data_IF_200976131025
#
_entry.id   IF_200976131025
#
_cell.length_a   1.000
_cell.length_b   1.000
_cell.length_c   1.000
_cell.angle_alpha   90.00
_cell.angle_beta   90.00
_cell.angle_gamma   90.00
#
_symmetry.space_group_name_H-M   'P 1'
#
loop_
_entity.id
_entity.type
_entity.pdbx_description
1 polymer ?
#
# COMPACT_ATOMS: atom_id res chain seq x y z
N UNK A 1 -13.97 -7.08 9.11
CA UNK A 1 -14.80 -6.34 8.33
C UNK A 1 -14.68 -6.47 6.43
N UNK A 2 -15.68 -6.89 5.37
CA UNK A 2 -15.30 -6.63 4.58
C UNK A 2 -15.02 -5.72 3.40
N UNK A 3 -15.21 -4.30 4.36
CA UNK A 3 -14.50 -3.64 3.52
C UNK A 3 -13.51 -2.14 3.96
N UNK A 4 -13.06 -2.86 4.93
CA UNK A 4 -12.25 -2.30 5.66
C UNK A 4 -10.72 -3.59 5.64
N UNK A 5 -10.71 -4.70 4.80
CA UNK A 5 -10.15 -5.42 5.07
C UNK A 5 -8.77 -5.37 5.05
N UNK A 6 -8.37 -4.59 4.53
CA UNK A 6 -6.71 -3.40 4.32
C UNK A 6 -6.61 -4.20 6.19
N UNK A 7 -6.86 -3.38 6.95
CA UNK A 7 -6.46 -3.59 8.36
C UNK A 7 -6.24 -5.40 8.71
N UNK A 8 -7.07 -6.39 8.24
CA UNK A 8 -6.72 -7.48 8.08
C UNK A 8 -5.32 -8.08 7.52
N UNK A 9 -5.26 -7.29 6.03
CA UNK A 9 -3.51 -7.61 5.43
C UNK A 9 -2.57 -7.05 6.43
N UNK A 10 -2.52 -6.15 6.86
CA UNK A 10 -1.57 -5.44 8.03
C UNK A 10 -1.69 -5.74 8.90
N UNK A 11 -2.85 -6.32 9.97
CA UNK A 11 -1.94 -7.38 10.92
C UNK A 11 -1.67 -8.81 10.64
N UNK A 12 -2.01 -9.51 9.94
CA UNK A 12 -1.25 -10.13 9.13
C UNK A 12 0.09 -10.20 8.73
N UNK A 13 0.71 -8.46 8.03
CA UNK A 13 1.66 -8.63 7.19
C UNK A 13 3.04 -8.26 9.24
N UNK A 14 2.36 -7.98 9.93
CA UNK A 14 2.87 -7.79 11.30
C UNK A 14 3.36 -8.61 11.84
N UNK A 15 2.67 -10.14 11.62
CA UNK A 15 2.57 -11.52 12.04
C UNK A 15 3.88 -12.42 11.46
N UNK A 16 4.31 -11.80 9.89
CA UNK A 16 5.06 -12.19 9.29
C UNK A 16 6.53 -11.78 9.24
N UNK A 17 6.46 -10.13 9.27
CA UNK A 17 7.64 -9.17 9.72
C UNK A 17 8.20 -9.98 11.14
N UNK A 18 7.46 -10.61 12.11
CA UNK A 18 7.79 -11.17 13.34
C UNK A 18 8.70 -12.40 13.45
N UNK A 19 7.84 -13.23 11.74
CA UNK A 19 8.84 -14.22 11.59
C UNK A 19 10.54 -14.10 11.08
N UNK A 20 10.42 -12.94 10.05
CA UNK A 20 11.05 -12.13 9.54
C UNK A 20 12.43 -12.14 10.10
N UNK A 21 12.28 -11.31 11.60
CA UNK A 21 13.07 -10.88 12.38
C UNK A 21 13.40 -12.12 13.18
N UNK A 22 12.65 -13.01 13.92
CA UNK A 22 13.00 -13.87 14.56
C UNK A 22 13.65 -15.54 13.64
N UNK A 23 13.10 -16.04 12.59
CA UNK A 23 13.17 -17.08 12.42
C UNK A 23 12.46 -17.86 13.13
N UNK A 24 12.00 -17.95 14.17
CA UNK A 24 11.44 -18.59 15.16
C UNK A 24 10.15 -19.55 14.34
N UNK A 25 10.74 -21.14 14.18
CA UNK A 25 9.36 -21.99 13.73
C UNK A 25 8.42 -22.72 14.68
N UNK A 26 8.94 -22.57 15.85
CA UNK A 26 7.46 -23.00 16.68
C UNK A 26 6.77 -21.65 16.62
N UNK A 27 6.88 -20.25 16.51
CA UNK A 27 6.06 -19.61 16.12
C UNK A 27 5.40 -19.95 14.86
N UNK A 28 6.22 -20.01 13.68
CA UNK A 28 5.51 -20.00 12.03
C UNK A 28 4.56 -21.04 12.11
N UNK A 29 4.68 -21.96 13.01
CA UNK A 29 4.05 -23.83 12.87
C UNK A 29 2.39 -23.03 13.90
N UNK A 30 2.45 -22.34 15.14
CA UNK A 30 1.49 -21.93 15.66
C UNK A 30 0.47 -20.80 14.99
N UNK A 31 1.08 -19.95 14.20
CA UNK A 31 0.56 -19.18 13.40
C UNK A 31 -0.19 -19.59 12.30
N UNK A 32 0.35 -20.88 11.39
CA UNK A 32 0.43 -21.20 10.16
C UNK A 32 -1.17 -21.14 9.72
N UNK A 33 -2.20 -22.05 11.29
CA UNK A 33 -3.16 -22.16 10.75
C UNK A 33 -4.32 -21.01 10.59
N UNK A 34 -3.95 -19.63 10.65
CA UNK A 34 -4.17 -18.14 11.42
C UNK A 34 -3.92 -17.56 9.95
N UNK A 35 -2.46 -17.85 9.34
CA UNK A 35 -1.99 -17.56 7.68
C UNK A 35 -2.60 -17.90 6.83
N UNK A 36 -2.94 -19.40 6.76
CA UNK A 36 -3.31 -19.91 5.98
C UNK A 36 -5.00 -19.78 6.00
N UNK A 37 -5.51 -19.85 6.62
CA UNK A 37 -7.07 -19.21 6.78
C UNK A 37 -7.21 -17.77 6.19
N UNK A 38 -6.59 -17.06 6.65
CA UNK A 38 -6.35 -15.70 5.99
C UNK A 38 -6.12 -15.95 4.58
N UNK A 39 -5.41 -16.29 4.21
CA UNK A 39 -5.23 -16.08 2.56
C UNK A 39 -6.31 -16.66 1.70
N UNK A 40 -6.87 -18.08 2.01
CA UNK A 40 -7.43 -18.52 2.07
C UNK A 40 -9.29 -17.66 1.97
N UNK A 41 -9.18 -16.85 2.91
CA UNK A 41 -10.03 -16.14 3.11
C UNK A 41 -10.58 -14.86 1.90
N UNK A 42 -9.30 -13.93 1.81
CA UNK A 42 -8.70 -12.90 1.08
C UNK A 42 -9.24 -13.87 -0.43
N UNK A 43 -8.27 -14.42 -0.82
CA UNK A 43 -8.51 -15.20 -2.15
C UNK A 43 -10.23 -15.51 -2.48
N UNK A 44 -11.03 -16.18 -1.47
CA UNK A 44 -12.38 -16.70 -2.28
C UNK A 44 -12.96 -14.77 -2.27
N UNK A 45 -12.63 -13.90 -1.10
CA UNK A 45 -13.73 -12.51 -0.95
C UNK A 45 -13.14 -11.56 -1.91
N UNK A 46 -11.86 -11.30 -2.36
CA UNK A 46 -11.10 -10.23 -2.97
C UNK A 46 -10.71 -10.29 -4.36
N UNK A 47 -10.24 -12.31 -4.76
CA UNK A 47 -10.29 -12.70 -6.23
C UNK A 47 -10.68 -13.70 -6.44
N UNK A 48 -12.43 -13.28 -6.48
CA UNK A 48 -13.06 -14.09 -6.62
C UNK A 48 -13.28 -14.67 -8.50
N UNK A 49 -12.63 -14.03 -9.09
CA UNK A 49 -12.58 -14.32 -11.06
C UNK A 49 -11.16 -14.70 -11.04
N UNK A 50 -10.37 -15.34 -9.58
CA UNK A 50 -8.74 -15.72 -9.42
C UNK A 50 -7.95 -14.99 -11.22
N UNK A 51 -7.97 -13.87 -10.71
CA UNK A 51 -7.83 -13.16 -12.11
C UNK A 51 -5.50 -13.32 -11.36
N UNK A 52 -5.91 -13.07 -10.45
CA UNK A 52 -4.56 -12.14 -9.36
C UNK A 52 -4.31 -11.24 -9.20
N UNK A 53 -5.44 -10.27 -9.18
CA UNK A 53 -5.56 -9.23 -8.65
C UNK A 53 -6.72 -8.97 -7.52
N UNK A 54 -6.65 -8.37 -6.88
CA UNK A 54 -7.31 -8.85 -5.20
C UNK A 54 -7.96 -6.94 -5.05
N UNK A 55 -9.13 -6.87 -5.06
CA UNK A 55 -10.42 -6.00 -5.12
C UNK A 55 -10.28 -5.69 -3.75
N UNK A 56 -10.36 -4.33 -3.77
CA UNK A 56 -11.35 -3.80 -2.60
C UNK A 56 -12.05 -2.48 -2.85
N UNK A 57 -12.58 -2.28 -1.53
CA UNK A 57 -14.18 -1.33 -1.88
C UNK A 57 -13.68 -0.02 -1.15
N UNK A 58 -12.82 -0.24 0.10
CA UNK A 58 -12.58 1.13 0.88
C UNK A 58 -11.05 0.57 1.40
N UNK A 59 -10.28 1.24 1.30
CA UNK A 59 -8.54 1.63 2.43
C UNK A 59 -8.78 2.65 3.47
N UNK A 60 -8.50 2.01 4.74
CA UNK A 60 -8.92 3.59 6.32
C UNK A 60 -7.51 3.37 6.41
N UNK A 61 -6.58 2.28 6.23
CA UNK A 61 -5.44 2.50 6.89
C UNK A 61 -4.23 3.30 6.76
N UNK A 62 -4.12 4.12 5.38
CA UNK A 62 -3.65 5.08 5.62
C UNK A 62 -3.64 6.51 6.01
N UNK A 63 -4.65 6.94 6.07
CA UNK A 63 -5.06 7.93 6.51
C UNK A 63 -6.24 8.35 7.72
N UNK A 64 -6.82 6.77 8.53
CA UNK A 64 -8.08 7.03 9.13
C UNK A 64 -8.84 7.70 8.52
N UNK A 65 -9.29 8.23 7.38
CA UNK A 65 -10.21 8.64 6.71
C UNK A 65 -11.09 7.51 5.37
N UNK A 66 -11.96 7.39 5.25
CA UNK A 66 -12.42 6.33 4.37
C UNK A 66 -12.28 6.84 2.88
N UNK A 67 -10.97 5.82 2.13
CA UNK A 67 -10.37 6.41 0.69
C UNK A 67 -11.22 4.90 -0.01
N UNK A 68 -11.85 5.20 -1.02
CA UNK A 68 -12.89 4.98 -1.93
C UNK A 68 -12.22 4.24 -2.79
N UNK A 69 -11.76 3.08 -3.09
CA UNK A 69 -11.15 2.53 -4.09
C UNK A 69 -12.39 1.28 -5.11
N UNK A 70 -12.30 1.27 -6.29
CA UNK A 70 -13.16 0.73 -6.97
C UNK A 70 -12.72 -0.58 -7.89
N UNK A 71 -12.48 -1.96 -7.57
CA UNK A 71 -12.24 -3.31 -7.81
C UNK A 71 -10.66 -3.26 -7.54
N UNK A 72 -9.64 -3.91 -8.34
CA UNK A 72 -8.31 -4.41 -8.28
C UNK A 72 -7.77 -3.31 -8.06
N UNK A 73 -6.90 -3.40 -6.66
CA UNK A 73 -6.06 -2.47 -5.84
C UNK A 73 -4.52 -3.29 -6.02
N UNK A 74 -3.75 -2.16 -6.22
CA UNK A 74 -1.97 -1.90 -6.27
C UNK A 74 -1.90 -3.01 -5.22
N UNK A 75 -2.38 -1.72 -4.24
CA UNK A 75 -1.82 -2.43 -2.35
C UNK A 75 -1.99 -3.22 -1.86
N UNK A 76 -3.48 -3.71 -1.65
CA UNK A 76 -4.19 -4.57 -1.79
C UNK A 76 -3.48 -6.29 -2.43
N UNK A 77 -3.34 -5.91 -3.98
CA UNK A 77 -2.71 -7.20 -4.45
C UNK A 77 -1.07 -7.20 -3.82
N UNK A 78 -0.65 -6.57 -3.65
CA UNK A 78 1.01 -6.46 -3.14
C UNK A 78 1.11 -6.93 -1.99
N UNK A 79 0.32 -6.76 -1.11
CA UNK A 79 -0.27 -7.69 0.02
C UNK A 79 -0.16 -8.99 0.14
N UNK A 80 -0.84 -9.19 -0.40
CA UNK A 80 -1.44 -10.54 -1.18
C UNK A 80 -0.40 -11.22 -1.64
N UNK A 81 0.33 -10.72 -2.60
CA UNK A 81 1.63 -11.70 -2.80
C UNK A 81 2.60 -11.70 -2.11
N UNK A 82 3.08 -10.42 -1.47
CA UNK A 82 3.81 -10.97 -0.39
C UNK A 82 3.61 -11.87 1.24
N UNK A 83 2.30 -11.52 1.27
CA UNK A 83 1.99 -12.88 2.29
C UNK A 83 1.89 -14.40 1.71
N UNK A 84 1.69 -14.59 0.17
CA UNK A 84 1.60 -15.99 -0.33
C UNK A 84 2.78 -16.48 -0.45
N UNK A 85 3.84 -15.35 -0.86
CA UNK A 85 5.57 -15.35 -1.10
C UNK A 85 6.28 -15.88 -0.08
N UNK A 86 5.72 -15.33 1.38
CA UNK A 86 6.43 -15.27 2.73
C UNK A 86 5.57 -16.88 2.90
N UNK A 87 4.24 -17.37 2.80
CA UNK A 87 3.81 -18.27 3.09
C UNK A 87 4.83 -19.60 2.63
N UNK A 88 4.94 -19.65 1.22
CA UNK A 88 5.30 -20.62 0.48
C UNK A 88 6.95 -20.78 1.39
N UNK A 89 7.59 -19.83 1.97
CA UNK A 89 8.65 -19.81 2.38
C UNK A 89 8.84 -20.06 4.12
N UNK A 90 7.67 -20.28 4.48
CA UNK A 90 7.29 -20.54 5.73
C UNK A 90 6.63 -21.97 5.58
N UNK A 91 6.09 -22.71 4.46
CA UNK A 91 5.60 -23.32 4.46
C UNK A 91 6.98 -24.87 4.31
N UNK A 92 8.34 -24.12 3.42
CA UNK A 92 9.13 -25.25 3.03
C UNK A 92 10.00 -25.72 4.24
N UNK A 93 10.23 -24.43 5.43
CA UNK A 93 10.73 -24.49 6.47
C UNK A 93 10.08 -25.36 7.31
N UNK A 94 8.59 -25.32 7.95
CA UNK A 94 7.63 -26.06 8.63
C UNK A 94 7.57 -27.57 8.25
N UNK A 95 7.63 -27.78 6.93
CA UNK A 95 7.34 -29.66 6.28
C UNK A 95 5.99 -29.20 5.78
N UNK A 96 5.16 -27.88 5.53
CA UNK A 96 4.16 -28.05 4.66
C UNK A 96 4.10 -28.15 3.29
N UNK A 97 3.13 -28.19 2.38
CA UNK A 97 3.03 -27.66 0.64
C UNK A 97 3.20 -26.21 0.42
N UNK A 98 4.22 -25.73 -0.34
CA UNK A 98 4.72 -24.40 -0.53
C UNK A 98 3.54 -24.08 -2.14
N UNK A 99 3.49 -25.23 -2.69
CA UNK A 99 3.29 -25.26 -4.22
C UNK A 99 2.14 -23.79 -4.30
N UNK A 100 0.86 -24.27 -3.59
CA UNK A 100 0.00 -23.45 -3.81
C UNK A 100 0.08 -21.85 -3.73
N UNK A 101 0.97 -22.06 -2.49
CA UNK A 101 1.62 -20.10 -2.37
C UNK A 101 2.16 -19.42 -3.51
N UNK A 102 2.96 -20.57 -3.80
CA UNK A 102 3.83 -19.77 -4.73
C UNK A 102 3.39 -19.42 -6.00
N UNK A 103 2.66 -20.55 -6.39
CA UNK A 103 1.66 -20.55 -7.62
C UNK A 103 0.96 -19.14 -7.80
N UNK A 104 0.32 -18.99 -6.16
CA UNK A 104 -0.70 -17.99 -6.19
C UNK A 104 0.24 -16.27 -6.32
N UNK A 105 1.13 -16.43 -5.30
CA UNK A 105 2.03 -15.49 -5.39
C UNK A 105 2.94 -15.17 -6.89
N UNK A 106 2.84 -15.65 -7.92
CA UNK A 106 3.79 -15.81 -9.20
C UNK A 106 2.35 -15.21 -10.05
N UNK A 107 1.26 -15.95 -10.09
CA UNK A 107 -0.12 -15.01 -10.76
C UNK A 107 -0.03 -13.32 -10.38
N UNK A 108 -0.23 -13.39 -8.79
CA UNK A 108 -0.05 -12.14 -8.57
C UNK A 108 0.54 -11.26 -8.80
N UNK A 109 2.06 -11.55 -8.96
CA UNK A 109 3.36 -10.82 -9.28
C UNK A 109 3.05 -10.59 -10.51
N UNK A 110 3.07 -11.49 -11.73
CA UNK A 110 2.46 -10.93 -13.23
C UNK A 110 1.54 -10.13 -13.44
N UNK A 111 0.35 -10.57 -12.79
CA UNK A 111 -0.66 -9.33 -13.26
C UNK A 111 -0.62 -8.44 -12.64
N UNK A 112 -0.14 -7.74 -11.54
CA UNK A 112 0.30 -6.56 -11.23
C UNK A 112 1.17 -5.95 -12.01
N UNK A 113 2.13 -6.96 -12.74
CA UNK A 113 3.07 -6.32 -13.40
C UNK A 113 2.88 -5.99 -15.12
N UNK A 114 1.65 -6.76 -15.17
CA UNK A 114 1.17 -6.72 -16.51
C UNK A 114 -0.26 -5.76 -16.76
N UNK A 115 -0.97 -5.89 -15.88
CA UNK A 115 -2.25 -4.89 -16.14
C UNK A 115 -2.10 -3.53 -15.17
N UNK A 116 -1.52 -3.20 -13.83
CA UNK A 116 -1.66 -2.44 -13.22
C UNK A 116 -0.12 -1.38 -13.25
N UNK A 117 1.27 -1.76 -14.21
CA UNK A 117 2.50 -1.41 -14.01
C UNK A 117 1.81 -0.64 -15.51
N UNK A 118 1.97 1.23 -15.12
CA UNK A 118 2.29 2.13 -16.67
C UNK A 118 3.41 1.95 -17.01
N UNK A 119 4.01 1.56 -17.57
CA UNK A 119 5.59 1.62 -18.33
C UNK A 119 5.96 3.08 -18.52
N UNK A 120 5.31 3.99 -19.40
CA UNK A 120 5.05 5.62 -19.72
C UNK A 120 5.19 6.78 -18.72
N UNK A 121 4.41 6.35 -17.65
CA UNK A 121 4.75 6.75 -16.30
C UNK A 121 5.66 6.40 -15.04
N UNK A 122 5.81 5.27 -15.16
CA UNK A 122 6.98 4.72 -14.52
C UNK A 122 6.26 3.90 -12.90
N UNK A 123 5.44 4.18 -12.58
CA UNK A 123 4.19 3.64 -11.47
C UNK A 123 3.30 2.40 -11.59
N UNK A 124 2.54 2.21 -10.73
CA UNK A 124 1.53 1.12 -11.16
C UNK A 124 0.57 2.27 -10.97
N UNK A 125 -0.81 2.19 -11.64
CA UNK A 125 -2.09 2.38 -11.53
C UNK A 125 -2.80 2.36 -9.98
N UNK A 126 -3.16 2.60 -9.68
CA UNK A 126 -3.70 2.71 -8.05
C UNK A 126 -4.60 1.58 -7.99
N UNK A 127 -5.73 1.92 -8.92
CA UNK A 127 -6.80 0.46 -9.21
C UNK A 127 -7.33 0.56 -10.42
N UNK A 128 -8.23 -0.83 -10.86
CA UNK A 128 -8.56 -0.69 -12.18
C UNK A 128 -10.06 -1.16 -11.68
N UNK A 129 -10.44 -0.20 -12.36
CA UNK A 129 -12.44 -0.34 -11.82
C UNK A 129 -12.97 -1.49 -11.90
N UNK A 130 -13.71 -2.19 -11.29
CA UNK A 130 -14.38 -3.66 -11.37
C UNK A 130 -15.82 -3.36 -12.69
N UNK A 131 -16.21 -2.06 -12.72
CA UNK A 131 -17.37 -1.76 -13.74
C UNK A 131 -17.04 -1.42 -15.05
N UNK A 132 -18.03 -1.15 -15.66
CA UNK A 132 -17.68 -0.45 -17.20
C UNK A 132 -16.80 -1.19 -17.96
N UNK A 133 -15.73 -0.32 -18.09
CA UNK A 133 -14.82 -0.82 -19.33
C UNK A 133 -13.79 -0.98 -18.30
N UNK A 134 -13.62 -1.27 -17.37
CA UNK A 134 -12.40 -1.64 -16.28
C UNK A 134 -11.13 -0.86 -16.62
N UNK A 135 -11.65 0.47 -16.61
CA UNK A 135 -10.10 1.81 -16.71
C UNK A 135 -9.58 1.49 -15.58
N UNK A 136 -8.29 2.03 -16.07
CA UNK A 136 -7.01 1.97 -14.66
C UNK A 136 -7.52 4.01 -14.17
N UNK A 137 -7.19 3.95 -12.92
CA UNK A 137 -7.24 4.97 -11.94
C UNK A 137 -5.92 5.04 -12.23
N UNK A 138 -5.34 5.65 -13.02
CA UNK A 138 -3.64 6.00 -13.56
C UNK A 138 -2.91 6.90 -12.68
N UNK A 139 -3.35 7.24 -12.09
CA UNK A 139 -2.26 8.25 -10.74
C UNK A 139 -2.38 7.50 -9.68
N UNK A 140 -1.49 7.28 -8.96
CA UNK A 140 -0.92 7.20 -7.68
C UNK A 140 -0.76 8.12 -6.53
N UNK A 141 -1.55 7.09 -5.06
CA UNK A 141 -0.14 7.68 -4.11
C UNK A 141 0.76 7.45 -3.73
N UNK A 142 1.42 7.92 -2.88
CA UNK A 142 2.45 7.41 -1.94
C UNK A 142 2.57 6.14 -1.62
N UNK A 143 1.38 5.68 -0.76
CA UNK A 143 1.13 3.84 0.06
C UNK A 143 1.00 3.41 -1.30
N UNK A 144 0.20 3.75 -2.51
CA UNK A 144 0.36 2.57 -3.29
C UNK A 144 1.82 1.97 -3.76
N UNK A 145 2.66 3.34 -4.25
CA UNK A 145 4.26 3.00 -4.56
C UNK A 145 4.88 2.34 -3.94
N UNK A 146 4.82 2.82 -2.01
CA UNK A 146 6.06 1.90 -1.25
C UNK A 146 5.07 1.06 -0.58
N UNK A 147 4.02 0.30 -0.81
CA UNK A 147 3.46 -0.95 -0.61
C UNK A 147 4.16 -2.08 -2.02
N UNK A 148 4.10 -1.66 -2.84
CA UNK A 148 4.50 -2.60 -3.94
C UNK A 148 6.37 -2.72 -3.63
N UNK A 149 6.48 -1.57 -3.54
CA UNK A 149 8.45 -1.47 -3.13
C UNK A 149 8.49 -2.31 -2.27
N UNK A 150 7.82 -2.62 -0.95
CA UNK A 150 8.35 -3.24 0.59
C UNK A 150 7.44 -4.37 0.00
N UNK A 151 6.36 -4.72 -0.42
CA UNK A 151 6.72 -5.95 -0.67
C UNK A 151 7.30 -6.79 -1.84
N UNK A 152 8.53 -6.44 -2.27
CA UNK A 152 9.26 -6.88 -3.75
C UNK A 152 8.38 -7.12 -4.72
N UNK A 153 7.43 -5.98 -5.07
CA UNK A 153 6.72 -6.29 -6.77
C UNK A 153 7.12 -5.78 -7.78
N UNK A 154 8.40 -4.75 -7.44
CA UNK A 154 9.66 -4.14 -8.32
C UNK A 154 10.69 -4.87 -9.07
N UNK A 155 10.77 -4.64 -10.03
CA UNK A 155 12.53 -4.48 -9.93
C UNK A 155 13.31 -3.82 -10.14
N UNK A 156 14.60 -3.55 -10.12
CA UNK A 156 15.37 -2.22 -9.21
C UNK A 156 15.15 -1.02 -10.27
N UNK A 157 14.80 -1.45 -11.48
CA UNK A 157 14.41 -0.16 -12.71
C UNK A 157 13.07 0.24 -12.14
N UNK A 158 12.05 -0.82 -11.74
CA UNK A 158 10.57 -0.31 -11.27
C UNK A 158 10.64 0.51 -10.09
N UNK A 159 11.55 0.45 -9.35
CA UNK A 159 11.45 0.94 -8.08
C UNK A 159 12.17 2.36 -8.20
N UNK A 160 12.80 2.47 -9.18
CA UNK A 160 13.73 3.90 -9.23
C UNK A 160 12.75 4.87 -10.08
N UNK A 161 11.99 4.36 -10.80
CA UNK A 161 11.01 4.71 -11.72
C UNK A 161 10.09 5.35 -10.88
N UNK A 162 9.31 4.44 -10.22
CA UNK A 162 8.64 4.70 -8.93
C UNK A 162 8.61 5.76 -7.96
N UNK A 163 9.97 5.73 -7.44
CA UNK A 163 10.54 6.46 -6.65
C UNK A 163 10.57 8.31 -7.27
N UNK A 164 11.04 7.89 -8.36
CA UNK A 164 11.41 8.99 -8.92
C UNK A 164 9.70 9.98 -9.11
N UNK A 165 8.73 9.40 -9.39
CA UNK A 165 7.68 9.58 -9.59
C UNK A 165 7.22 10.46 -8.71
N UNK A 166 7.71 9.75 -7.51
CA UNK A 166 7.12 10.35 -6.06
C UNK A 166 7.65 12.10 -5.90
N UNK A 167 8.75 11.83 -6.39
CA UNK A 167 9.69 12.97 -6.61
C UNK A 167 9.40 14.18 -7.53
N UNK A 168 8.80 13.82 -8.24
CA UNK A 168 8.52 14.65 -9.60
C UNK A 168 6.69 14.80 -9.59
N UNK A 169 6.09 13.87 -9.44
CA UNK A 169 4.28 14.20 -9.65
C UNK A 169 3.71 14.82 -8.37
N UNK A 170 4.07 13.41 -7.00
CA UNK A 170 3.38 13.73 -6.15
C UNK A 170 3.34 15.39 -5.23
N UNK A 171 2.53 16.34 -5.27
CA UNK A 171 2.91 17.47 -4.73
C UNK A 171 3.51 17.16 -3.12
N UNK A 172 4.76 17.98 -3.17
CA UNK A 172 5.75 18.49 -1.82
C UNK A 172 5.34 19.82 -1.69
N UNK A 173 4.76 19.90 0.05
CA UNK A 173 4.52 20.91 0.43
C UNK A 173 5.39 21.24 1.21
N UNK A 174 6.34 22.36 1.21
CA UNK A 174 7.23 22.86 2.07
C UNK A 174 6.54 23.25 3.40
N UNK A 175 6.95 22.39 4.52
CA UNK A 175 6.25 22.69 5.95
C UNK A 175 7.32 23.48 6.58
N UNK A 176 7.27 24.71 7.39
CA UNK A 176 8.26 25.24 7.53
C UNK A 176 7.79 24.92 9.45
N UNK A 177 8.11 24.45 10.11
CA UNK A 177 7.74 24.01 11.29
C UNK A 177 8.59 24.69 12.29
N UNK A 178 8.65 25.69 12.81
CA UNK A 178 9.37 26.05 14.32
C UNK A 178 8.76 24.86 15.35
N UNK A 179 9.83 25.24 16.04
CA UNK A 179 10.03 23.42 16.95
C UNK A 179 8.15 23.55 17.50
N UNK A 180 7.62 24.67 17.89
CA UNK A 180 6.51 25.03 18.40
C UNK A 180 5.57 24.78 17.41
N UNK A 181 5.74 24.38 16.25
CA UNK A 181 4.70 23.66 14.98
C UNK A 181 4.99 22.11 14.80
N UNK A 182 5.68 22.00 14.99
CA UNK A 182 5.92 20.20 15.58
C UNK A 182 5.18 19.96 16.52
N UNK A 183 5.56 20.79 17.83
CA UNK A 183 4.71 20.12 18.84
C UNK A 183 3.16 20.05 18.59
N UNK A 184 2.62 21.13 18.00
CA UNK A 184 1.21 21.16 17.91
C UNK A 184 0.45 19.90 17.06
N UNK A 185 1.04 18.79 16.83
CA UNK A 185 0.24 17.70 15.69
C UNK A 185 0.09 18.48 14.31
N UNK A 186 0.20 19.51 13.78
CA UNK A 186 0.40 20.18 13.00
C UNK A 186 0.73 19.44 11.79
N UNK A 187 0.31 18.31 11.21
CA UNK A 187 0.64 17.51 9.80
C UNK A 187 -0.96 18.16 9.06
N UNK A 188 -0.03 19.46 8.10
CA UNK A 188 -0.44 19.47 7.44
C UNK A 188 -1.41 19.16 6.44
N UNK A 189 -2.40 18.60 5.75
CA UNK A 189 -3.10 18.58 4.41
C UNK A 189 -3.05 19.33 3.52
N UNK A 190 -1.91 19.24 2.95
CA UNK A 190 -1.84 20.71 1.63
C UNK A 190 -1.94 20.54 0.29
N UNK A 191 -3.32 20.25 -0.08
CA UNK A 191 -3.72 20.88 -1.38
C UNK A 191 -4.07 22.42 -1.46
N UNK A 192 -3.42 22.87 -2.20
CA UNK A 192 -3.64 24.91 -2.29
C UNK A 192 -5.06 24.98 -2.45
N UNK A 193 -6.01 23.70 -3.08
CA UNK A 193 -7.08 23.84 -3.86
C UNK A 193 -8.55 23.95 -2.56
N UNK A 194 -8.70 23.21 -2.31
CA UNK A 194 -9.79 23.43 -1.42
C UNK A 194 -10.05 23.46 -0.21
N UNK A 195 -7.67 23.53 0.34
CA UNK A 195 -7.90 23.26 1.44
C UNK A 195 -6.70 24.72 2.19
N UNK A 196 -6.91 26.10 0.80
CA UNK A 196 -6.47 26.99 0.94
C UNK A 196 -6.23 27.82 2.30
N UNK A 197 -8.00 27.50 3.13
CA UNK A 197 -8.10 27.78 4.59
C UNK A 197 -7.55 27.60 5.21
N UNK A 198 -6.32 26.32 4.93
CA UNK A 198 -5.81 26.03 6.25
C UNK A 198 -4.67 26.68 6.71
N UNK A 199 -3.89 27.44 5.62
CA UNK A 199 -2.90 28.47 5.39
C UNK A 199 -3.19 29.33 6.80
N UNK A 200 -4.61 29.89 6.45
CA UNK A 200 -5.16 30.79 7.27
C UNK A 200 -5.51 30.53 8.78
N UNK A 201 -5.71 29.30 8.77
CA UNK A 201 -5.86 28.71 10.22
C UNK A 201 -4.54 28.31 11.29
N UNK A 202 -2.98 28.15 10.52
CA UNK A 202 -1.64 27.94 10.71
C UNK A 202 -1.33 29.65 11.36
N UNK A 203 -1.58 30.53 10.20
CA UNK A 203 -1.24 31.68 10.42
C UNK A 203 -1.83 32.23 12.00
N UNK A 204 -3.42 31.86 11.94
CA UNK A 204 -3.97 32.25 13.09
C UNK A 204 -3.23 31.47 14.37
N UNK A 205 -2.86 30.50 14.03
CA UNK A 205 -2.22 29.75 14.70
C UNK A 205 -1.07 29.75 15.72
N UNK A 206 0.03 30.94 14.61
CA UNK A 206 1.52 31.62 15.34
C UNK A 206 2.20 30.86 14.17
N UNK A 207 2.06 29.85 13.10
CA UNK A 207 2.72 29.12 12.68
C UNK A 207 3.14 30.02 11.35
N UNK A 208 4.82 30.34 11.18
CA UNK A 208 5.26 30.24 9.96
C UNK A 208 5.51 29.40 8.69
N UNK A 209 4.81 29.90 8.12
CA UNK A 209 5.18 29.31 6.60
C UNK A 209 6.00 29.71 5.77
N UNK A 210 7.36 29.15 6.04
CA UNK A 210 8.17 29.95 5.21
C UNK A 210 9.14 28.92 4.20
N UNK A 211 9.02 29.77 2.69
CA UNK A 211 9.39 29.41 1.93
C UNK A 211 11.08 28.74 1.06
N UNK A 212 11.66 29.05 2.58
CA UNK A 212 13.25 28.22 2.78
C UNK A 212 13.61 27.29 3.72
N UNK A 213 13.21 26.23 4.47
CA UNK A 213 13.37 24.81 4.92
C UNK A 213 12.24 24.23 4.98
N UNK A 214 12.77 22.67 4.37
CA UNK A 214 12.23 21.59 4.39
C UNK A 214 11.62 20.51 5.49
N UNK A 215 10.15 20.50 5.65
CA UNK A 215 9.70 19.20 6.27
C UNK A 215 8.89 18.53 5.17
N UNK A 216 9.27 17.30 4.00
CA UNK A 216 8.24 17.40 3.05
C UNK A 216 7.26 16.32 3.61
N UNK A 217 6.10 16.71 3.57
CA UNK A 217 4.91 15.92 3.87
C UNK A 217 4.51 15.16 2.35
N UNK A 218 4.34 14.43 1.83
CA UNK A 218 3.69 13.87 0.86
C UNK A 218 2.55 13.80 1.08
N UNK A 219 1.67 14.61 0.51
CA UNK A 219 0.04 14.54 0.80
C UNK A 219 -0.66 13.42 -0.56
N UNK A 220 -1.49 12.80 0.20
CA UNK A 220 -2.69 11.78 -0.63
C UNK A 220 -4.14 12.60 -0.88
N UNK A 221 -3.99 13.23 -2.23
CA UNK A 221 -5.83 13.31 -2.06
C UNK A 221 -6.45 11.90 -2.43
#
# INVERSE_FOLDING_TARGET
QMHHYDMNLCYIDELLWHFNWTGDLEYARRMWPLLTLHLAWEKRNFDPDNDGLYDAYACIWASDALYYNSGAVTHSSAYNYRGNKLAALIAEKIGEDPTPYREEADKILKTLNTRLWLSERGHWAEFQYFMGHRRLHEDAAVWTIYHALDSDVADPFQAYLATSYIDREIPHIPVVTSDDVLAADAVLPVNAGPYAHWQERLKAAGAAVNAGKYATVATTD
#
